data_IF_165477420147
#
_entry.id   IF_165477420147
#
_cell.length_a   1.000
_cell.length_b   1.000
_cell.length_c   1.000
_cell.angle_alpha   90.00
_cell.angle_beta   90.00
_cell.angle_gamma   90.00
#
_symmetry.space_group_name_H-M   'P 1'
#
loop_
_entity.id
_entity.type
_entity.pdbx_description
1 polymer ?
#
# COMPACT_ATOMS: atom_id res chain seq x y z
N UNK A 1 13.21 2.79 6.22
CA UNK A 1 12.90 3.64 4.82
C UNK A 1 11.73 2.84 3.86
N UNK A 2 11.90 1.73 3.53
CA UNK A 2 11.25 1.12 2.55
C UNK A 2 9.92 0.64 2.84
N UNK A 3 9.75 0.01 4.07
CA UNK A 3 8.22 0.42 4.58
C UNK A 3 7.43 1.79 4.68
N UNK A 4 8.14 2.75 4.96
CA UNK A 4 7.46 3.67 5.14
C UNK A 4 6.80 4.29 3.92
N UNK A 5 7.53 4.03 2.95
CA UNK A 5 7.37 4.36 1.04
C UNK A 5 6.22 3.35 0.87
N UNK A 6 6.33 2.09 1.37
CA UNK A 6 5.13 1.05 1.60
C UNK A 6 3.86 1.64 1.64
N UNK A 7 3.62 2.29 3.00
CA UNK A 7 2.77 2.20 3.91
C UNK A 7 1.92 3.41 3.10
N UNK A 8 3.24 4.59 2.29
CA UNK A 8 2.50 5.52 1.70
C UNK A 8 1.84 5.47 0.34
N UNK A 9 2.82 4.30 -0.51
CA UNK A 9 1.81 3.75 -1.62
C UNK A 9 0.83 3.17 -1.42
N UNK A 10 0.86 2.42 -0.68
CA UNK A 10 -0.42 1.23 -0.26
C UNK A 10 -1.58 2.23 0.23
N UNK A 11 -1.75 2.90 1.30
CA UNK A 11 -2.86 3.75 1.04
C UNK A 11 -3.52 4.67 0.35
N UNK A 12 -2.42 5.35 -0.54
CA UNK A 12 -2.70 6.67 -1.41
C UNK A 12 -3.18 5.95 -2.95
N UNK A 13 -2.25 5.51 -3.35
CA UNK A 13 -2.16 4.52 -4.42
C UNK A 13 -3.69 4.18 -5.00
N UNK A 14 -4.42 3.81 -4.91
CA UNK A 14 -5.68 3.57 -4.98
C UNK A 14 -6.70 4.30 -5.33
N UNK A 15 -6.43 5.14 -4.22
CA UNK A 15 -7.58 6.70 -4.16
C UNK A 15 -7.32 7.87 -5.36
N UNK A 16 -5.70 7.98 -5.34
CA UNK A 16 -5.40 8.87 -5.94
C UNK A 16 -5.60 8.28 -7.74
N UNK A 17 -5.17 6.97 -7.81
CA UNK A 17 -5.44 6.84 -9.28
C UNK A 17 -6.85 7.07 -9.35
N UNK A 18 -7.99 6.33 -8.89
CA UNK A 18 -9.58 6.50 -8.98
C UNK A 18 -9.91 8.01 -9.09
N UNK A 19 -9.03 8.93 -8.32
CA UNK A 19 -9.49 10.49 -8.95
C UNK A 19 -8.68 11.25 -9.92
N UNK A 20 -7.79 9.99 -9.75
CA UNK A 20 -6.99 11.24 -11.38
C UNK A 20 -7.58 10.68 -12.65
N UNK A 21 -7.51 9.51 -12.73
CA UNK A 21 -8.67 8.74 -13.97
C UNK A 21 -9.84 8.73 -14.33
N UNK A 22 -10.53 9.90 -13.23
CA UNK A 22 -12.48 10.27 -13.18
C UNK A 22 -12.75 10.84 -13.41
N UNK A 23 -11.80 11.66 -12.77
CA UNK A 23 -11.90 13.66 -12.58
C UNK A 23 -10.94 14.41 -13.37
N UNK A 24 -9.63 14.33 -12.97
CA UNK A 24 -8.93 15.12 -13.29
C UNK A 24 -7.94 14.47 -14.87
N UNK A 25 -8.67 13.74 -15.66
CA UNK A 25 -7.97 12.89 -16.64
C UNK A 25 -6.35 13.54 -17.54
N UNK A 26 -6.45 15.25 -17.54
CA UNK A 26 -6.22 16.28 -18.04
C UNK A 26 -4.55 16.47 -16.82
N UNK A 27 -4.52 15.95 -16.42
CA UNK A 27 -3.18 15.91 -15.14
C UNK A 27 -2.14 15.04 -15.37
N UNK A 28 -2.82 14.18 -16.20
CA UNK A 28 -1.86 12.51 -16.42
C UNK A 28 -1.31 13.72 -18.48
N UNK A 29 -0.05 12.71 -17.84
CA UNK A 29 1.05 13.16 -19.30
C UNK A 29 0.53 12.24 -21.02
N UNK A 30 -0.05 13.34 -21.79
CA UNK A 30 -0.59 13.14 -23.01
C UNK A 30 -0.36 11.60 -23.29
N UNK A 31 0.48 10.67 -23.51
CA UNK A 31 1.33 9.70 -23.62
C UNK A 31 0.23 8.12 -22.94
N UNK A 32 0.64 8.66 -21.67
CA UNK A 32 -0.13 7.33 -21.07
C UNK A 32 -1.34 7.76 -20.54
N UNK A 33 -2.05 9.03 -20.70
CA UNK A 33 -3.49 9.49 -20.94
C UNK A 33 -4.17 8.57 -21.80
N UNK A 34 -3.08 8.41 -23.00
CA UNK A 34 -3.72 7.58 -24.70
C UNK A 34 -3.74 6.31 -23.94
N UNK A 35 -2.47 5.82 -23.75
CA UNK A 35 -2.31 4.19 -23.70
C UNK A 35 -4.34 4.04 -22.33
N UNK A 36 -4.18 4.64 -21.35
CA UNK A 36 -4.86 4.48 -20.32
C UNK A 36 -6.52 4.20 -21.60
N UNK A 37 -7.09 5.48 -22.36
CA UNK A 37 -7.99 5.64 -22.84
C UNK A 37 -8.14 4.39 -23.67
N UNK A 38 -7.01 4.01 -24.69
CA UNK A 38 -7.55 2.71 -25.03
C UNK A 38 -7.54 1.11 -24.85
N UNK A 39 -6.53 1.04 -23.34
CA UNK A 39 -6.95 0.12 -22.24
C UNK A 39 -8.09 0.05 -21.98
N UNK A 40 -9.12 0.97 -22.22
CA UNK A 40 -10.54 1.29 -21.30
C UNK A 40 -11.25 0.97 -22.42
N UNK A 41 -11.09 0.94 -23.36
CA UNK A 41 -12.18 0.99 -24.84
C UNK A 41 -13.12 -0.72 -24.79
N UNK A 42 -14.26 -0.37 -24.41
CA UNK A 42 -14.86 -1.95 -24.06
C UNK A 42 -15.85 -2.44 -22.76
N UNK A 43 -15.14 -1.48 -21.84
CA UNK A 43 -15.12 -2.11 -20.45
C UNK A 43 -16.65 -1.39 -20.34
N UNK A 44 -17.55 -2.09 -19.83
CA UNK A 44 -18.75 -1.47 -19.21
C UNK A 44 -18.85 -0.92 -17.70
N UNK A 45 -17.76 -1.22 -16.67
CA UNK A 45 -17.24 -0.59 -15.15
C UNK A 45 -16.71 0.49 -15.39
N UNK A 46 -16.98 1.12 -14.49
CA UNK A 46 -16.75 2.55 -13.93
C UNK A 46 -15.31 2.51 -12.79
N UNK A 47 -14.54 3.73 -12.92
CA UNK A 47 -13.34 3.48 -12.56
C UNK A 47 -12.99 2.71 -11.26
N UNK A 48 -14.06 3.32 -10.25
CA UNK A 48 -14.35 3.36 -9.08
C UNK A 48 -14.82 1.95 -8.66
N UNK A 49 -15.81 0.90 -9.04
CA UNK A 49 -16.29 -0.08 -8.96
C UNK A 49 -14.93 -0.78 -10.00
N UNK A 50 -14.44 -0.82 -10.84
CA UNK A 50 -13.18 -1.37 -10.98
C UNK A 50 -11.90 -1.32 -10.27
N UNK A 51 -11.95 -0.53 -9.39
CA UNK A 51 -10.68 -0.50 -8.15
C UNK A 51 -11.02 -1.38 -6.97
N UNK A 52 -12.51 -1.52 -6.62
CA UNK A 52 -12.72 -2.09 -5.47
C UNK A 52 -12.42 -3.78 -6.25
N UNK A 53 -13.20 -3.63 -7.19
CA UNK A 53 -13.12 -5.03 -7.28
C UNK A 53 -11.80 -6.01 -7.34
N UNK A 54 -10.54 -5.29 -8.28
CA UNK A 54 -9.66 -5.33 -7.90
C UNK A 54 -9.04 -5.84 -6.71
N UNK A 55 -9.65 -4.74 -5.81
CA UNK A 55 -8.69 -4.95 -4.54
C UNK A 55 -9.38 -5.94 -3.78
N UNK A 56 -10.50 -6.06 -4.04
CA UNK A 56 -11.12 -7.44 -3.36
C UNK A 56 -10.98 -8.52 -3.70
N UNK A 57 -10.59 -8.73 -5.03
CA UNK A 57 -9.76 -9.98 -5.68
C UNK A 57 -8.41 -10.13 -5.31
N UNK A 58 -7.51 -9.17 -4.93
CA UNK A 58 -5.99 -9.52 -4.44
C UNK A 58 -6.45 -9.59 -2.97
N UNK A 59 -7.27 -8.99 -1.72
CA UNK A 59 -7.42 -9.62 -0.93
C UNK A 59 -7.95 -10.78 -0.29
N UNK A 60 -8.40 -11.47 -1.67
CA UNK A 60 -8.82 -12.95 -1.33
C UNK A 60 -8.15 -13.85 -1.64
N UNK A 61 -7.15 -13.66 -3.02
CA UNK A 61 -6.06 -14.19 -2.78
C UNK A 61 -4.56 -14.14 -1.69
N UNK A 62 -4.57 -13.32 -1.27
CA UNK A 62 -3.77 -13.47 0.07
C UNK A 62 -4.65 -14.27 1.10
N UNK A 63 -6.22 -13.90 1.40
CA UNK A 63 -6.33 -14.62 2.49
C UNK A 63 -6.24 -15.90 2.10
N UNK A 64 -6.54 -16.72 0.98
CA UNK A 64 -6.43 -17.68 0.84
C UNK A 64 -5.64 -18.69 0.82
N UNK A 65 -4.20 -17.44 0.55
CA UNK A 65 -2.49 -18.08 0.59
C UNK A 65 -2.07 -18.54 2.13
N UNK A 66 -2.45 -17.29 2.67
CA UNK A 66 -2.12 -17.14 4.28
C UNK A 66 -2.85 -18.37 4.69
N UNK A 67 -4.12 -19.07 4.47
CA UNK A 67 -4.60 -19.99 5.38
C UNK A 67 -4.15 -21.39 4.46
N UNK A 68 -3.87 -21.72 3.44
CA UNK A 68 -2.85 -23.02 2.48
C UNK A 68 -2.14 -23.30 3.05
N UNK A 69 -1.61 -24.74 3.68
CA UNK A 69 -0.32 -25.07 3.47
C UNK A 69 0.90 -24.12 2.52
N UNK A 70 1.99 -24.03 2.97
CA UNK A 70 2.97 -23.46 2.09
C UNK A 70 3.14 -23.42 0.84
N UNK A 71 3.02 -25.20 0.38
CA UNK A 71 3.02 -25.38 -1.07
C UNK A 71 2.13 -25.27 -1.50
N UNK A 72 0.88 -25.14 -1.18
CA UNK A 72 -0.11 -24.56 -2.06
C UNK A 72 -0.40 -23.36 -2.19
N UNK A 73 -0.51 -22.46 -0.81
CA UNK A 73 -0.79 -21.21 -0.94
C UNK A 73 0.11 -20.28 -1.94
N UNK A 74 1.88 -20.80 -2.18
CA UNK A 74 2.46 -20.16 -2.87
C UNK A 74 1.77 -20.25 -4.68
N UNK A 75 1.17 -21.21 -4.84
CA UNK A 75 0.58 -21.40 -6.11
C UNK A 75 -0.47 -21.21 -6.10
N UNK A 76 -1.43 -21.04 -5.50
CA UNK A 76 -2.69 -20.43 -5.50
C UNK A 76 -2.26 -19.07 -5.63
N UNK A 77 -1.49 -18.20 -5.13
CA UNK A 77 -1.46 -17.12 -5.11
C UNK A 77 -0.54 -16.35 -6.31
N UNK A 78 0.30 -17.33 -6.98
CA UNK A 78 0.65 -16.82 -8.44
C UNK A 78 -0.27 -17.34 -9.61
N UNK A 79 -0.98 -18.59 -9.36
CA UNK A 79 -2.17 -18.77 -10.26
C UNK A 79 -3.32 -17.97 -10.15
N UNK A 80 -3.93 -17.64 -8.90
CA UNK A 80 -4.49 -16.28 -8.99
C UNK A 80 -4.12 -14.97 -9.65
N UNK A 81 -2.54 -14.50 -9.04
CA UNK A 81 -2.52 -12.97 -9.99
C UNK A 81 -1.92 -13.05 -11.00
N UNK A 82 -1.71 -14.37 -11.93
CA UNK A 82 -1.16 -14.07 -13.18
C UNK A 82 -2.73 -14.61 -14.01
N UNK A 83 -3.18 -16.04 -14.17
CA UNK A 83 -4.30 -16.28 -14.41
C UNK A 83 -5.82 -16.01 -14.85
N UNK A 84 -6.03 -15.32 -13.37
CA UNK A 84 -7.11 -14.28 -13.27
C UNK A 84 -7.20 -13.50 -13.12
N UNK A 85 -5.83 -12.78 -13.36
CA UNK A 85 -5.85 -11.13 -13.57
C UNK A 85 -6.14 -11.27 -15.35
N UNK A 86 -5.09 -12.33 -16.03
CA UNK A 86 -5.40 -12.25 -17.15
C UNK A 86 -7.18 -12.71 -17.65
N UNK A 87 -7.73 -13.53 -17.34
CA UNK A 87 -8.71 -13.61 -17.57
C UNK A 87 -9.88 -12.41 -17.44
N UNK A 88 -9.65 -11.90 -16.31
CA UNK A 88 -10.14 -10.89 -15.52
C UNK A 88 -10.26 -9.60 -17.15
N UNK A 89 -9.16 -9.00 -17.12
CA UNK A 89 -8.42 -8.51 -18.66
C UNK A 89 -9.63 -8.95 -19.48
N UNK A 90 -9.43 -10.30 -19.92
CA UNK A 90 -9.84 -10.74 -21.54
C UNK A 90 -11.46 -10.79 -21.54
N UNK A 91 -12.11 -10.88 -20.27
CA UNK A 91 -13.49 -11.05 -20.03
C UNK A 91 -13.93 -9.31 -19.73
N UNK A 92 -13.16 -8.42 -20.19
CA UNK A 92 -13.70 -7.07 -19.91
C UNK A 92 -13.78 -6.41 -18.65
N UNK A 93 -13.76 -7.32 -17.30
CA UNK A 93 -13.83 -6.99 -16.20
C UNK A 93 -13.06 -5.44 -15.52
N UNK A 94 -11.55 -5.84 -16.10
CA UNK A 94 -10.87 -4.67 -15.50
C UNK A 94 -9.99 -4.58 -17.20
N UNK A 95 -9.26 -3.28 -16.98
CA UNK A 95 -8.21 -2.91 -17.71
C UNK A 95 -6.50 -3.33 -17.33
N UNK A 96 -5.92 -3.12 -17.89
CA UNK A 96 -4.47 -3.75 -17.63
C UNK A 96 -3.84 -2.34 -16.79
N UNK A 97 -4.26 -1.13 -16.96
CA UNK A 97 -3.28 -0.56 -15.92
C UNK A 97 -4.10 -0.48 -14.66
N UNK A 98 -5.23 -0.43 -14.53
CA UNK A 98 -6.01 -1.15 -13.23
C UNK A 98 -4.95 -2.28 -12.32
N UNK A 99 -5.08 -3.44 -13.29
CA UNK A 99 -4.29 -4.20 -12.79
C UNK A 99 -3.24 -3.93 -12.35
N UNK A 100 -2.57 -3.41 -12.52
CA UNK A 100 -0.76 -3.16 -12.25
C UNK A 100 -0.85 -1.91 -10.69
N UNK A 101 -1.86 -0.96 -11.14
CA UNK A 101 -2.17 -0.14 -10.13
C UNK A 101 -2.37 -0.37 -8.84
N UNK A 102 -3.31 -1.59 -9.31
CA UNK A 102 -3.37 -2.96 -7.34
C UNK A 102 -2.86 -3.47 -7.20
N UNK A 103 -2.16 -4.37 -8.21
CA UNK A 103 -1.05 -5.11 -8.12
C UNK A 103 0.54 -4.39 -6.99
N UNK A 104 0.40 -3.65 -7.80
CA UNK A 104 1.81 -2.42 -7.38
C UNK A 104 1.52 -2.12 -5.71
N UNK A 105 -0.24 -1.86 -5.45
CA UNK A 105 -0.96 -1.06 -3.95
C UNK A 105 -0.86 -2.74 -3.09
N UNK A 106 -0.71 -3.66 -3.74
CA UNK A 106 -1.08 -5.00 -2.95
C UNK A 106 0.53 -5.59 -2.12
N UNK A 107 1.30 -5.83 -3.70
CA UNK A 107 2.64 -5.77 -3.23
C UNK A 107 3.58 -5.08 -2.20
N UNK A 108 3.17 -3.49 -2.20
CA UNK A 108 3.82 -2.56 -1.00
C UNK A 108 3.15 -2.70 0.30
N UNK A 109 1.71 -3.23 -0.15
CA UNK A 109 1.02 -3.57 1.28
C UNK A 109 1.83 -5.09 2.15
N UNK A 110 2.75 -5.65 1.33
CA UNK A 110 3.40 -6.96 2.00
C UNK A 110 5.03 -6.57 2.63
N UNK A 111 5.33 -5.20 1.96
CA UNK A 111 6.32 -4.38 3.01
C UNK A 111 6.15 -4.61 4.44
N UNK A 112 5.10 -4.86 5.03
CA UNK A 112 4.27 -4.26 6.39
C UNK A 112 4.19 -5.82 7.23
N UNK A 113 5.30 -5.93 7.87
CA UNK A 113 5.61 -7.00 8.43
C UNK A 113 4.38 -7.55 9.25
N UNK A 114 3.57 -6.73 10.25
CA UNK A 114 2.50 -6.98 11.36
C UNK A 114 0.96 -6.75 11.11
N UNK A 115 0.64 -8.32 10.56
CA UNK A 115 -0.52 -8.91 10.33
C UNK A 115 -1.47 -8.07 11.03
N UNK A 116 -1.61 -7.40 12.48
CA UNK A 116 -2.52 -6.36 12.61
C UNK A 116 -2.58 -4.60 12.36
N UNK A 117 -1.06 -4.23 11.68
CA UNK A 117 -0.87 -3.41 11.43
C UNK A 117 -2.32 -3.28 9.74
N UNK A 118 -1.71 -4.24 9.20
CA UNK A 118 -2.28 -4.68 7.76
C UNK A 118 -3.79 -4.69 7.62
N UNK A 119 -4.44 -5.17 8.48
CA UNK A 119 -5.59 -4.82 8.76
C UNK A 119 -6.27 -3.46 9.09
N UNK A 120 -5.73 -2.98 9.58
CA UNK A 120 -5.74 -1.41 10.37
C UNK A 120 -5.47 -0.50 8.59
N UNK A 121 -4.38 -0.88 8.19
CA UNK A 121 -4.28 -0.37 6.88
C UNK A 121 -4.84 -0.42 5.29
N UNK A 122 -5.43 -1.94 5.28
CA UNK A 122 -6.77 -1.88 4.64
C UNK A 122 -7.94 -1.41 4.83
N UNK A 123 -8.72 -1.27 5.97
CA UNK A 123 -9.36 -0.73 6.02
C UNK A 123 -9.51 0.79 5.85
N UNK A 124 -8.13 1.61 6.49
CA UNK A 124 -7.59 3.12 5.67
C UNK A 124 -7.79 3.50 4.33
N UNK A 125 -7.19 2.14 3.76
CA UNK A 125 -7.10 2.55 2.54
C UNK A 125 -8.76 2.58 1.66
N UNK A 126 -9.53 1.75 2.06
CA UNK A 126 -10.69 1.87 1.50
C UNK A 126 -11.78 3.25 2.21
N UNK A 127 -11.41 3.26 3.32
CA UNK A 127 -11.75 5.00 3.38
C UNK A 127 -11.42 5.78 2.72
N UNK A 128 -10.37 5.86 2.16
CA UNK A 128 -9.20 7.00 1.14
C UNK A 128 -9.93 6.77 -0.19
N UNK A 129 -10.14 5.57 -0.35
CA UNK A 129 -10.88 5.49 -2.43
C UNK A 129 -12.24 5.63 -1.89
N UNK A 130 -12.80 5.47 -0.68
CA UNK A 130 -14.56 5.77 -1.07
C UNK A 130 -14.45 7.35 -0.97
N UNK A 131 -13.69 8.06 -0.21
CA UNK A 131 -14.18 9.54 -0.47
C UNK A 131 -13.32 9.99 -1.69
N UNK A 132 -12.13 9.49 -2.26
CA UNK A 132 -11.87 9.97 -3.91
C UNK A 132 -12.70 9.71 -4.91
N UNK A 133 -13.68 8.29 -4.74
CA UNK A 133 -14.65 7.60 -5.40
C UNK A 133 -15.91 9.07 -5.32
N UNK A 134 -16.16 9.25 -4.35
CA UNK A 134 -17.32 10.36 -4.34
C UNK A 134 -17.57 11.98 -4.72
N UNK A 135 -15.83 11.93 -4.05
CA UNK A 135 -15.64 13.74 -4.00
C UNK A 135 -14.40 14.28 -5.08
N UNK A 136 -14.24 13.17 -5.81
CA UNK A 136 -12.34 12.89 -6.88
C UNK A 136 -11.67 12.89 -5.95
N UNK A 137 -10.58 14.04 -6.46
CA UNK A 137 -9.06 15.13 -6.15
C UNK A 137 -9.58 15.53 -4.83
N UNK A 138 -10.42 16.02 -4.35
CA UNK A 138 -10.20 16.97 -3.01
C UNK A 138 -10.84 16.03 -1.95
N UNK A 139 -11.74 14.83 -2.20
CA UNK A 139 -12.04 13.47 -1.61
C UNK A 139 -10.65 13.04 -1.17
N UNK A 140 -9.86 12.62 -1.79
CA UNK A 140 -8.50 12.08 -1.65
C UNK A 140 -7.45 12.70 -0.71
N UNK A 141 -7.67 13.99 -0.60
CA UNK A 141 -6.81 14.99 0.09
C UNK A 141 -7.35 15.11 1.39
N UNK A 142 -9.04 14.81 1.40
CA UNK A 142 -9.72 14.75 2.55
C UNK A 142 -9.51 13.35 3.06
N UNK A 143 -9.00 12.33 2.52
CA UNK A 143 -8.96 10.94 3.34
C UNK A 143 -7.53 10.95 3.58
N UNK A 144 -6.79 11.78 2.76
CA UNK A 144 -5.03 11.57 3.62
C UNK A 144 -4.57 12.88 4.72
N UNK A 145 -5.57 13.50 4.54
CA UNK A 145 -5.56 14.64 5.75
C UNK A 145 -6.36 13.95 7.14
N UNK A 146 -6.97 13.28 6.84
CA UNK A 146 -7.86 12.32 7.78
C UNK A 146 -7.16 11.28 8.52
N UNK A 147 -6.58 11.07 7.63
CA UNK A 147 -5.59 9.64 8.26
C UNK A 147 -4.33 10.49 8.83
N UNK A 148 -3.97 11.60 8.43
CA UNK A 148 -2.92 12.41 9.32
C UNK A 148 -3.07 12.85 10.51
N UNK A 149 -4.17 13.81 10.62
CA UNK A 149 -4.87 13.50 12.04
C UNK A 149 -5.56 12.77 13.12
N UNK A 150 -5.63 11.08 12.32
CA UNK A 150 -6.04 9.90 13.35
C UNK A 150 -4.72 9.56 13.78
N UNK A 151 -3.35 9.67 12.94
CA UNK A 151 -1.96 9.72 13.24
C UNK A 151 -1.54 10.48 14.29
N UNK A 152 -1.81 11.77 14.25
CA UNK A 152 -1.44 12.60 15.34
C UNK A 152 -2.48 12.70 16.60
N UNK A 153 -3.78 12.08 16.98
CA UNK A 153 -4.16 11.63 17.60
C UNK A 153 -3.84 10.71 18.38
N UNK A 154 -3.34 9.47 17.64
CA UNK A 154 -2.66 8.20 18.35
C UNK A 154 -1.71 8.50 19.70
N UNK A 155 -1.79 8.25 20.74
CA UNK A 155 -0.58 8.13 21.82
C UNK A 155 0.04 6.59 22.13
N UNK A 156 1.06 6.38 21.66
CA UNK A 156 1.84 5.92 21.61
C UNK A 156 3.07 5.73 23.05
N UNK A 157 2.38 4.56 24.05
CA UNK A 157 3.02 4.63 25.72
C UNK A 157 3.39 6.12 26.25
N UNK A 158 2.05 6.82 26.01
CA UNK A 158 1.77 8.23 26.71
C UNK A 158 2.28 9.20 25.84
N UNK A 159 2.89 9.26 24.98
CA UNK A 159 3.84 10.13 23.63
C UNK A 159 3.06 10.34 22.41
N UNK A 160 2.95 11.18 22.16
CA UNK A 160 2.08 11.27 20.58
C UNK A 160 2.33 10.68 19.25
N UNK A 161 2.13 9.70 18.55
CA UNK A 161 2.37 8.57 17.34
C UNK A 161 3.33 9.28 16.64
N UNK A 162 3.54 10.84 16.11
CA UNK A 162 4.03 11.54 15.42
C UNK A 162 5.24 12.44 15.82
N UNK A 163 5.85 11.97 17.15
CA UNK A 163 6.77 13.05 17.85
C UNK A 163 8.05 12.82 17.18
N UNK A 164 8.28 11.39 16.08
CA UNK A 164 9.48 11.73 15.69
C UNK A 164 9.70 11.93 14.87
N UNK A 165 9.01 12.84 13.97
CA UNK A 165 8.28 13.09 12.85
C UNK A 165 8.15 14.97 12.65
N UNK A 166 8.44 15.18 14.30
CA UNK A 166 8.40 17.05 14.72
C UNK A 166 9.46 17.65 13.83
N UNK A 167 9.52 18.48 13.58
CA UNK A 167 10.73 19.44 13.19
C UNK A 167 11.67 19.45 14.49
N UNK A 168 11.16 19.64 15.44
CA UNK A 168 12.03 19.95 16.35
C UNK A 168 13.32 18.96 16.37
N UNK A 169 12.89 18.31 16.47
CA UNK A 169 14.23 16.93 16.14
C UNK A 169 14.99 16.43 14.60
N UNK A 170 14.63 17.05 13.48
CA UNK A 170 14.60 16.53 12.35
C UNK A 170 16.65 16.95 12.17
N UNK A 171 17.08 17.98 13.52
CA UNK A 171 18.77 17.85 13.16
C UNK A 171 19.19 16.05 14.03
N UNK A 172 18.75 15.90 14.68
CA UNK A 172 18.88 14.73 15.42
C UNK A 172 18.60 13.50 14.70
N UNK A 173 17.36 13.15 13.74
CA UNK A 173 17.07 12.44 13.04
C UNK A 173 18.21 12.65 12.01
N UNK A 174 18.93 13.09 11.64
CA UNK A 174 20.22 13.25 10.59
C UNK A 174 20.91 12.34 11.21
N UNK A 175 21.24 12.00 12.35
CA UNK A 175 21.97 11.04 13.51
C UNK A 175 21.67 10.11 13.45
N UNK A 176 20.31 9.41 13.26
CA UNK A 176 19.41 8.28 13.79
C UNK A 176 19.81 7.72 12.24
N UNK A 177 19.39 8.54 10.85
CA UNK A 177 19.36 8.11 9.84
C UNK A 177 20.65 7.35 9.45
N UNK A 178 21.63 7.62 9.67
CA UNK A 178 22.97 7.08 9.08
C UNK A 178 23.82 6.02 10.59
N UNK A 179 22.71 5.34 11.44
CA UNK A 179 23.78 4.24 11.98
C UNK A 179 23.61 3.23 11.89
N UNK A 180 24.77 2.93 11.01
CA UNK A 180 24.79 1.52 10.49
C UNK A 180 24.69 0.05 11.81
N UNK A 181 24.27 -1.07 11.30
CA UNK A 181 23.65 -2.07 12.28
C UNK A 181 24.46 -2.87 13.29
N UNK A 182 24.34 -2.33 14.28
CA UNK A 182 25.12 -2.64 15.84
C UNK A 182 24.92 -4.00 15.56
N UNK A 183 26.74 -4.53 15.65
CA UNK A 183 27.25 -5.79 15.51
C UNK A 183 26.84 -6.61 16.97
N UNK A 184 25.94 -7.68 16.93
CA UNK A 184 26.04 -8.41 18.45
C UNK A 184 27.08 -8.84 18.48
N UNK A 185 27.85 -8.73 19.65
CA UNK A 185 28.78 -9.94 20.27
C UNK A 185 28.21 -10.25 21.43
N UNK A 186 27.68 -10.89 21.43
CA UNK A 186 27.12 -12.13 22.98
C UNK A 186 28.40 -12.75 22.94
N UNK A 187 29.57 -12.85 23.87
CA UNK A 187 29.88 -14.04 24.38
C UNK A 187 30.90 -14.52 24.41
N UNK A 188 32.33 -14.09 25.04
CA UNK A 188 33.31 -15.08 25.49
C UNK A 188 33.92 -14.70 26.28
N UNK A 189 33.63 -14.57 28.44
CA UNK A 189 33.99 -16.43 28.28
C UNK A 189 35.19 -15.71 29.53
N UNK A 190 35.41 -16.06 30.59
CA UNK A 190 36.11 -15.66 31.57
C UNK A 190 36.94 -16.84 31.55
N UNK A 191 38.10 -16.88 31.67
CA UNK A 191 39.01 -17.38 33.49
C UNK A 191 40.31 -17.10 33.59
N UNK A 192 40.44 -16.52 34.53
CA UNK A 192 42.00 -16.58 35.90
C UNK A 192 43.32 -16.34 35.10
N UNK A 193 43.92 -15.98 36.25
CA UNK A 193 45.40 -15.58 36.60
C UNK A 193 45.14 -13.72 36.95
N UNK A 194 46.18 -13.67 37.71
CA UNK A 194 47.01 -13.71 38.67
C UNK A 194 48.43 -13.04 38.53
N UNK A 195 48.86 -12.40 39.62
CA UNK A 195 50.19 -11.50 39.54
C UNK A 195 49.62 -10.56 40.79
#
# INVERSE_FOLDING_TARGET
MLRLVGLFITLTLPGFWVAVSTFNVDQIPFPLMATIVVSRIGLPISTAIEMFLMLFMFELFREAGVRLPRAVGQTVAVVGGIIVGDAAIRAGLTSPTMLVVSAVTYVTSFTLVNQTLLGSVNLLRFVVLLFSTALGMFGFFIGVFSILLYMVSLRSFGEPYLKPAAPYEARRARGAFLKFPYTDRRSKGSPKRGG
#
